data_IF_186626991381
#
_entry.id   IF_186626991381
#
_cell.length_a   1.000
_cell.length_b   1.000
_cell.length_c   1.000
_cell.angle_alpha   90.00
_cell.angle_beta   90.00
_cell.angle_gamma   90.00
#
_symmetry.space_group_name_H-M   'P 1'
#
loop_
_entity.id
_entity.type
_entity.pdbx_description
1 polymer ?
#
# COMPACT_ATOMS: atom_id res chain seq x y z
N UNK A 1 1.70 29.51 52.52
CA UNK A 1 2.52 28.35 52.55
C UNK A 1 0.89 27.27 52.51
N UNK A 2 0.42 26.36 51.84
CA UNK A 2 1.53 25.33 51.28
C UNK A 2 1.36 25.46 49.49
N UNK A 3 2.26 25.26 49.15
CA UNK A 3 2.67 24.71 47.52
C UNK A 3 2.75 23.22 47.70
N UNK A 4 2.17 22.24 47.12
CA UNK A 4 2.13 20.86 47.49
C UNK A 4 2.80 21.08 45.76
N UNK A 5 3.84 20.51 46.19
CA UNK A 5 4.91 20.06 45.26
C UNK A 5 4.82 18.29 45.29
N UNK A 6 4.01 18.00 44.30
CA UNK A 6 3.82 16.41 44.26
C UNK A 6 5.57 15.80 44.08
N UNK A 7 6.12 15.41 44.70
CA UNK A 7 7.39 14.63 44.40
C UNK A 7 7.07 13.06 43.72
N UNK A 8 7.39 13.79 42.41
CA UNK A 8 7.45 12.79 41.26
C UNK A 8 8.77 12.02 41.81
N UNK A 9 8.02 10.22 42.39
CA UNK A 9 8.92 9.33 42.71
C UNK A 9 9.66 9.24 41.49
N UNK A 10 10.90 9.02 42.16
CA UNK A 10 11.95 8.61 41.07
C UNK A 10 12.29 7.04 40.08
N UNK A 11 11.32 6.51 40.35
CA UNK A 11 11.39 5.84 39.30
C UNK A 11 10.29 6.54 38.24
N UNK A 12 9.36 7.29 38.41
CA UNK A 12 8.59 8.17 37.38
C UNK A 12 8.85 9.24 36.39
N UNK A 13 9.91 9.38 36.74
CA UNK A 13 11.11 10.41 35.66
C UNK A 13 10.91 10.02 34.32
N UNK A 14 10.65 10.89 33.47
CA UNK A 14 10.45 11.06 32.28
C UNK A 14 12.17 11.31 31.46
N UNK A 15 13.42 11.80 32.07
CA UNK A 15 14.23 11.61 31.45
C UNK A 15 15.35 10.94 32.02
N UNK A 16 14.54 9.72 32.91
CA UNK A 16 15.95 8.70 33.64
C UNK A 16 16.78 8.24 32.56
N UNK A 17 16.58 7.77 31.86
CA UNK A 17 17.27 7.39 30.55
C UNK A 17 17.60 7.89 29.93
N UNK A 18 17.96 9.46 29.69
CA UNK A 18 18.42 10.09 28.65
C UNK A 18 20.18 10.33 28.28
N UNK A 19 20.68 10.01 29.44
CA UNK A 19 22.03 9.38 29.48
C UNK A 19 22.91 8.59 29.02
N UNK A 20 22.10 7.26 29.13
CA UNK A 20 22.22 6.49 28.23
C UNK A 20 21.50 6.09 27.16
N UNK A 21 20.61 6.79 26.47
CA UNK A 21 20.29 7.27 25.15
C UNK A 21 20.83 8.17 24.29
N UNK A 22 21.62 9.41 25.32
CA UNK A 22 22.45 10.54 24.39
C UNK A 22 23.73 9.61 24.32
N UNK A 23 24.47 8.78 25.10
CA UNK A 23 25.15 8.12 24.91
C UNK A 23 25.24 7.08 23.41
N UNK A 24 23.92 6.18 22.81
CA UNK A 24 24.13 5.94 22.04
C UNK A 24 23.59 6.68 20.71
N UNK A 25 22.70 7.72 20.53
CA UNK A 25 22.58 8.32 20.02
C UNK A 25 23.75 9.47 19.71
N UNK A 26 25.12 9.81 20.32
CA UNK A 26 26.62 9.95 19.88
C UNK A 26 27.36 9.37 19.15
N UNK A 27 27.27 8.06 19.48
CA UNK A 27 27.83 6.76 19.04
C UNK A 27 27.15 6.85 17.45
N UNK A 28 25.78 7.07 17.22
CA UNK A 28 25.26 6.87 15.77
C UNK A 28 25.27 8.17 15.10
N UNK A 29 26.36 9.22 15.39
CA UNK A 29 26.71 10.46 14.80
C UNK A 29 25.04 11.64 15.07
N UNK A 30 24.70 11.36 15.94
CA UNK A 30 23.20 11.91 16.05
C UNK A 30 22.15 11.37 15.10
N UNK A 31 22.71 10.70 14.34
CA UNK A 31 21.16 10.21 13.79
C UNK A 31 20.17 9.29 14.34
N UNK A 32 18.95 9.58 14.68
CA UNK A 32 18.12 8.92 15.50
C UNK A 32 17.29 7.74 14.13
N UNK A 33 17.31 7.79 13.13
CA UNK A 33 17.12 6.77 12.43
C UNK A 33 17.59 5.45 12.88
N UNK A 34 19.30 6.23 12.54
CA UNK A 34 20.55 4.39 13.10
C UNK A 34 20.28 4.02 14.53
N UNK A 35 19.81 5.41 15.39
CA UNK A 35 19.39 4.82 16.90
C UNK A 35 18.23 4.06 17.10
N UNK A 36 17.34 3.99 16.08
CA UNK A 36 16.00 3.73 16.35
C UNK A 36 15.90 1.89 15.99
N UNK A 37 17.06 2.30 14.68
CA UNK A 37 17.15 0.81 14.42
C UNK A 37 17.96 0.34 14.46
N UNK A 38 18.72 0.50 15.92
CA UNK A 38 19.53 -0.52 16.85
C UNK A 38 18.70 -1.01 17.97
N UNK A 39 17.64 -0.01 18.62
CA UNK A 39 16.79 -0.17 19.71
C UNK A 39 16.02 -1.56 19.20
N UNK A 40 15.37 -1.35 17.52
CA UNK A 40 14.18 -2.05 17.56
C UNK A 40 15.08 -3.43 17.33
N UNK A 41 16.52 -3.55 16.54
CA UNK A 41 17.28 -5.37 16.60
C UNK A 41 17.13 -5.50 18.44
N UNK A 42 17.30 -4.71 18.57
CA UNK A 42 17.87 -4.86 20.00
C UNK A 42 16.62 -5.83 21.02
N UNK A 43 15.17 -4.69 20.71
CA UNK A 43 13.90 -5.12 21.22
C UNK A 43 13.61 -6.89 20.27
N UNK A 44 13.84 -6.86 19.03
CA UNK A 44 13.44 -8.18 18.53
C UNK A 44 14.52 -9.38 18.64
N UNK A 45 16.00 -8.88 19.16
CA UNK A 45 16.76 -10.19 19.72
C UNK A 45 16.32 -10.88 21.17
N UNK A 46 15.82 -9.52 22.07
CA UNK A 46 15.54 -9.78 23.51
C UNK A 46 14.08 -9.83 23.71
N UNK A 47 13.19 -9.27 23.16
CA UNK A 47 11.90 -9.52 23.57
C UNK A 47 11.19 -10.31 22.48
N UNK A 48 9.73 -10.33 23.14
CA UNK A 48 8.32 -10.66 22.40
C UNK A 48 7.80 -9.88 21.38
N UNK A 49 8.15 -8.67 21.41
CA UNK A 49 7.69 -7.30 21.01
C UNK A 49 7.16 -7.11 19.57
N UNK A 50 8.02 -7.52 18.69
CA UNK A 50 7.81 -8.07 17.09
C UNK A 50 7.35 -8.75 16.71
N UNK A 51 6.56 -9.98 17.66
CA UNK A 51 5.81 -11.11 17.66
C UNK A 51 4.68 -10.94 17.68
N UNK A 52 3.93 -9.97 18.40
CA UNK A 52 2.77 -9.02 18.27
C UNK A 52 2.43 -8.82 16.73
N UNK A 53 0.88 -9.91 16.37
CA UNK A 53 0.24 -9.52 15.43
C UNK A 53 -0.17 -7.82 15.32
N UNK A 54 -0.27 -6.89 16.68
CA UNK A 54 -0.44 -5.67 16.80
C UNK A 54 0.54 -4.39 16.78
N UNK A 55 1.26 -5.39 16.89
CA UNK A 55 2.93 -4.14 16.49
C UNK A 55 3.08 -2.65 16.01
N UNK A 56 2.72 -2.95 14.57
CA UNK A 56 2.71 -1.63 13.95
C UNK A 56 1.51 -1.34 14.51
N UNK A 57 0.50 -1.21 14.99
CA UNK A 57 -0.56 -0.63 15.51
C UNK A 57 -0.24 0.28 16.73
N UNK A 58 0.58 -0.58 17.97
CA UNK A 58 1.27 -0.23 18.96
C UNK A 58 2.26 1.00 18.37
N UNK A 59 2.98 0.81 17.56
CA UNK A 59 3.92 1.51 17.01
C UNK A 59 3.69 3.25 16.75
N UNK A 60 2.48 2.73 15.86
CA UNK A 60 1.83 4.23 15.10
C UNK A 60 0.95 4.55 16.40
N UNK A 61 0.84 4.29 17.19
CA UNK A 61 -0.02 4.85 18.90
C UNK A 61 0.80 5.64 19.37
N UNK A 62 2.30 4.81 19.60
CA UNK A 62 3.38 5.92 20.45
C UNK A 62 4.13 6.73 19.64
N UNK A 63 4.14 6.56 18.45
CA UNK A 63 4.72 7.94 17.49
C UNK A 63 3.61 8.77 17.43
N UNK A 64 2.39 8.68 17.26
CA UNK A 64 1.23 10.21 17.79
C UNK A 64 1.02 10.18 19.49
N UNK A 65 1.49 9.66 19.87
CA UNK A 65 1.38 9.69 21.40
C UNK A 65 2.74 11.19 21.49
N UNK A 66 3.98 11.10 21.17
CA UNK A 66 5.03 11.82 20.85
C UNK A 66 4.36 12.44 19.69
N UNK A 67 3.83 12.57 18.89
CA UNK A 67 3.78 14.27 18.08
C UNK A 67 2.78 14.85 18.35
N UNK A 68 1.73 14.23 19.36
CA UNK A 68 0.80 15.45 20.31
C UNK A 68 1.52 15.49 21.18
N UNK A 69 2.04 15.17 22.32
CA UNK A 69 3.04 15.55 23.04
C UNK A 69 3.52 16.69 22.54
N UNK A 70 4.28 17.01 22.31
CA UNK A 70 5.03 18.12 21.45
C UNK A 70 4.53 19.42 21.42
N UNK A 71 2.85 19.32 21.39
CA UNK A 71 1.65 20.53 20.85
C UNK A 71 1.54 21.10 22.25
N UNK A 72 1.42 20.41 23.30
CA UNK A 72 0.97 20.74 24.66
C UNK A 72 1.32 20.73 25.70
N UNK A 73 2.06 22.50 25.93
CA UNK A 73 2.67 23.07 27.18
C UNK A 73 2.04 24.30 27.21
N UNK A 74 0.57 24.72 27.80
CA UNK A 74 0.09 25.84 28.37
C UNK A 74 -0.65 25.60 29.30
N UNK A 75 -0.71 25.75 30.91
CA UNK A 75 -1.73 25.13 31.79
C UNK A 75 -2.88 25.74 32.04
N UNK A 76 -4.20 24.73 32.02
CA UNK A 76 -4.92 25.43 33.15
C UNK A 76 -5.62 23.36 32.99
N UNK A 77 -6.37 22.87 33.77
CA UNK A 77 -6.76 23.13 35.32
C UNK A 77 -8.27 22.84 35.28
N UNK A 78 -8.54 21.84 35.99
CA UNK A 78 -9.54 21.14 36.92
C UNK A 78 -10.55 20.90 35.84
N UNK A 79 -10.72 19.03 35.40
CA UNK A 79 -11.16 18.69 36.22
C UNK A 79 -12.77 18.30 36.30
N UNK A 80 -13.58 16.93 37.07
CA UNK A 80 -13.72 15.97 36.30
C UNK A 80 -15.12 14.98 36.30
N UNK A 81 -15.18 13.71 35.64
CA UNK A 81 -16.23 12.95 35.23
C UNK A 81 -16.10 12.13 34.63
N UNK A 82 -16.56 10.91 34.53
CA UNK A 82 -17.16 9.65 35.46
C UNK A 82 -17.16 8.31 34.91
N UNK A 83 -15.92 7.17 35.63
CA UNK A 83 -16.13 5.60 35.35
C UNK A 83 -17.36 5.42 34.93
N UNK A 84 -17.75 4.49 34.29
CA UNK A 84 -18.46 3.33 34.50
C UNK A 84 -17.98 1.82 33.71
N UNK A 85 -17.89 0.37 34.54
CA UNK A 85 -17.31 -0.33 34.53
C UNK A 85 -18.30 -1.40 34.10
N UNK A 86 -18.20 -2.12 32.58
CA UNK A 86 -19.36 -3.29 32.08
C UNK A 86 -19.16 -3.95 31.64
N UNK A 87 -18.51 -5.48 32.04
CA UNK A 87 -18.28 -6.79 31.44
C UNK A 87 -19.47 -7.29 30.70
N UNK A 88 -18.99 -8.22 29.80
CA UNK A 88 -19.81 -8.69 28.44
C UNK A 88 -20.26 -10.11 29.60
N UNK A 89 -21.32 -11.15 29.61
CA UNK A 89 -21.43 -12.14 30.38
C UNK A 89 -21.67 -13.06 28.91
N UNK A 90 -21.16 -14.18 28.44
CA UNK A 90 -21.59 -15.09 27.14
C UNK A 90 -23.05 -16.08 27.79
N UNK A 91 -24.06 -16.24 27.21
CA UNK A 91 -24.54 -17.71 27.23
C UNK A 91 -25.63 -17.59 25.79
N UNK A 92 -25.32 -18.43 24.77
CA UNK A 92 -26.65 -19.03 24.22
C UNK A 92 -28.18 -19.60 23.96
N UNK A 93 -28.60 -19.46 22.67
CA UNK A 93 -29.83 -19.49 22.21
C UNK A 93 -29.96 -19.82 21.16
N UNK A 94 -30.00 -21.05 20.33
CA UNK A 94 -30.72 -21.70 18.83
C UNK A 94 -31.08 -23.07 19.73
N UNK A 95 -32.20 -23.44 18.76
CA UNK A 95 -31.99 -23.02 17.04
C UNK A 95 -33.43 -23.47 16.26
N UNK A 96 -33.94 -23.70 15.34
CA UNK A 96 -34.61 -24.59 14.34
C UNK A 96 -35.29 -24.40 13.13
N UNK A 97 -34.29 -24.47 12.00
CA UNK A 97 -34.79 -25.53 10.69
C UNK A 97 -36.23 -24.94 10.27
N UNK A 98 -36.07 -23.70 8.54
CA UNK A 98 -36.15 -24.73 7.27
C UNK A 98 -37.35 -25.47 6.79
N UNK A 99 -37.56 -25.62 5.60
CA UNK A 99 -36.73 -25.18 4.33
C UNK A 99 -37.44 -24.48 2.85
N UNK A 100 -36.51 -24.52 1.69
CA UNK A 100 -37.30 -24.60 0.51
C UNK A 100 -36.02 -24.59 -0.48
N UNK A 101 -35.90 -25.52 -1.37
CA UNK A 101 -34.81 -26.09 -2.10
C UNK A 101 -35.43 -25.83 -3.62
N UNK A 102 -34.63 -25.30 -4.76
CA UNK A 102 -34.64 -25.88 -6.15
C UNK A 102 -33.47 -25.73 -7.01
N UNK A 103 -32.72 -26.59 -7.78
CA UNK A 103 -31.75 -26.57 -9.04
C UNK A 103 -32.00 -27.80 -9.78
N UNK A 104 -32.05 -27.87 -10.48
CA UNK A 104 -30.94 -27.29 -11.73
C UNK A 104 -31.62 -26.41 -13.13
N UNK A 105 -30.73 -26.62 -14.27
CA UNK A 105 -29.61 -27.09 -14.63
C UNK A 105 -29.23 -26.31 -15.65
N UNK A 106 -28.31 -27.23 -16.69
CA UNK A 106 -27.09 -26.98 -18.05
C UNK A 106 -27.36 -27.49 -18.86
N UNK A 107 -27.04 -26.13 -20.32
CA UNK A 107 -26.81 -26.88 -21.40
C UNK A 107 -26.24 -25.33 -21.85
N UNK A 108 -24.82 -25.11 -22.60
CA UNK A 108 -23.90 -25.47 -23.70
C UNK A 108 -24.63 -25.26 -24.82
N UNK A 109 -23.32 -25.18 -25.84
CA UNK A 109 -23.50 -24.91 -27.04
C UNK A 109 -23.69 -23.47 -27.94
N UNK A 110 -22.89 -22.67 -28.61
CA UNK A 110 -21.44 -23.15 -28.89
C UNK A 110 -20.90 -22.14 -30.28
N UNK A 111 -19.75 -21.91 -30.68
CA UNK A 111 -19.22 -21.06 -31.26
C UNK A 111 -19.19 -21.73 -32.87
N UNK A 112 -19.50 -20.97 -34.17
CA UNK A 112 -18.68 -21.39 -35.43
C UNK A 112 -17.50 -20.78 -35.20
N UNK A 113 -16.60 -21.54 -36.35
CA UNK A 113 -15.15 -21.01 -36.36
C UNK A 113 -15.34 -20.90 -37.95
N UNK A 114 -14.66 -20.41 -38.81
CA UNK A 114 -14.01 -20.29 -40.60
C UNK A 114 -14.48 -19.01 -40.76
N UNK A 115 -13.70 -18.29 -41.36
CA UNK A 115 -12.59 -18.79 -42.37
C UNK A 115 -11.58 -17.75 -42.27
N UNK A 116 -10.81 -18.42 -43.05
CA UNK A 116 -9.35 -17.43 -43.12
C UNK A 116 -8.81 -17.53 -45.06
N UNK A 117 -8.46 -16.22 -45.27
CA UNK A 117 -7.09 -16.26 -46.64
C UNK A 117 -5.65 -16.07 -46.33
N UNK A 118 -4.90 -16.60 -46.59
CA UNK A 118 -3.37 -16.23 -46.42
C UNK A 118 -2.96 -15.45 -47.01
N UNK A 119 -1.76 -14.65 -46.96
CA UNK A 119 -0.86 -14.39 -48.22
C UNK A 119 -1.15 -12.39 -48.60
N UNK A 120 -0.47 -11.73 -48.17
CA UNK A 120 0.55 -11.33 -49.22
C UNK A 120 1.64 -10.22 -48.15
N UNK A 121 2.78 -10.18 -49.17
CA UNK A 121 3.56 -9.72 -48.24
C UNK A 121 4.80 -8.78 -48.92
N UNK A 122 4.61 -7.19 -48.77
CA UNK A 122 5.05 -6.25 -49.46
C UNK A 122 5.59 -5.52 -48.01
N UNK A 123 6.89 -5.76 -47.26
CA UNK A 123 8.28 -4.84 -47.75
C UNK A 123 7.63 -3.63 -46.96
N UNK A 124 8.64 -3.31 -46.24
CA UNK A 124 8.95 -1.95 -45.62
C UNK A 124 8.58 -0.77 -45.53
N UNK A 125 8.31 0.22 -45.16
CA UNK A 125 8.56 1.41 -45.20
C UNK A 125 9.09 1.88 -43.32
N UNK A 126 9.46 2.57 -43.33
CA UNK A 126 10.85 2.77 -41.91
C UNK A 126 10.01 4.23 -41.41
N UNK A 127 9.02 4.06 -40.69
CA UNK A 127 8.69 5.04 -39.84
C UNK A 127 9.17 5.47 -38.23
N UNK A 128 10.57 6.15 -38.48
CA UNK A 128 11.11 6.44 -37.22
C UNK A 128 10.54 7.64 -36.36
N UNK A 129 8.88 6.97 -35.69
CA UNK A 129 8.10 7.88 -34.81
C UNK A 129 9.26 7.60 -33.61
N UNK A 130 9.87 8.78 -33.42
CA UNK A 130 10.43 8.95 -31.96
C UNK A 130 9.31 8.74 -30.61
N UNK A 131 9.88 7.37 -30.33
CA UNK A 131 9.04 6.78 -28.55
C UNK A 131 10.45 7.28 -27.95
N UNK A 132 11.19 8.41 -27.66
CA UNK A 132 11.62 9.02 -26.97
C UNK A 132 10.80 9.84 -25.75
N UNK A 133 9.57 9.67 -25.22
CA UNK A 133 9.25 10.90 -24.06
C UNK A 133 9.57 8.91 -23.28
N UNK A 134 10.57 8.96 -23.10
CA UNK A 134 10.51 7.87 -21.78
C UNK A 134 10.71 8.74 -20.52
N UNK A 135 9.27 9.01 -19.95
CA UNK A 135 8.97 10.00 -18.85
C UNK A 135 9.16 9.80 -17.97
N UNK A 136 9.58 10.60 -17.05
CA UNK A 136 10.10 10.85 -15.88
C UNK A 136 9.85 9.46 -14.89
N UNK A 137 11.19 8.84 -14.64
CA UNK A 137 11.69 7.78 -13.16
C UNK A 137 10.67 8.08 -12.37
N UNK A 138 9.87 7.34 -11.92
CA UNK A 138 8.44 7.22 -10.64
C UNK A 138 9.54 7.44 -9.78
N UNK A 139 9.21 7.66 -8.90
CA UNK A 139 9.68 7.74 -7.63
C UNK A 139 9.51 6.58 -6.43
N UNK A 140 9.93 6.58 -5.18
CA UNK A 140 9.76 4.99 -4.40
C UNK A 140 8.64 4.80 -4.06
N UNK A 141 7.22 6.18 -4.38
CA UNK A 141 6.05 6.47 -4.00
C UNK A 141 5.14 5.87 -5.49
N UNK A 142 5.57 5.76 -6.61
CA UNK A 142 5.44 5.25 -8.19
C UNK A 142 4.66 7.17 -8.38
N UNK A 143 4.84 8.02 -8.33
CA UNK A 143 4.65 9.38 -8.48
C UNK A 143 6.16 9.75 -9.00
N UNK A 144 6.43 11.82 -8.46
CA UNK A 144 7.29 12.12 -8.90
C UNK A 144 7.73 13.38 -8.39
N UNK A 145 8.98 13.35 -8.21
CA UNK A 145 9.21 14.58 -7.32
C UNK A 145 9.58 15.46 -8.29
N UNK A 146 8.88 16.84 -7.74
CA UNK A 146 9.36 17.72 -8.92
C UNK A 146 9.61 19.57 -8.39
N UNK A 147 9.71 20.24 -8.76
CA UNK A 147 10.43 21.41 -7.96
C UNK A 147 9.57 22.25 -7.44
N UNK A 148 8.07 22.34 -7.73
CA UNK A 148 7.36 22.75 -6.66
C UNK A 148 6.26 22.14 -5.86
N UNK A 149 6.22 20.80 -6.29
CA UNK A 149 5.73 19.86 -5.44
C UNK A 149 5.91 18.25 -5.51
N UNK A 150 5.84 17.59 -4.48
CA UNK A 150 6.21 15.78 -4.68
C UNK A 150 4.74 15.03 -4.76
N UNK A 151 4.61 14.13 -5.77
CA UNK A 151 3.26 13.21 -4.87
C UNK A 151 3.63 11.83 -5.08
N UNK A 152 2.85 10.64 -4.56
CA UNK A 152 3.14 9.35 -5.08
C UNK A 152 1.98 8.68 -4.73
N UNK A 153 1.47 7.30 -5.34
CA UNK A 153 0.61 7.30 -5.37
C UNK A 153 0.30 5.89 -5.28
N UNK A 154 -1.11 5.12 -5.20
CA UNK A 154 -1.39 3.78 -5.04
C UNK A 154 -2.16 3.66 -6.17
N UNK A 155 -2.83 2.53 -6.46
CA UNK A 155 -3.91 1.89 -7.04
C UNK A 155 -5.20 3.02 -6.44
N UNK A 156 -5.55 2.79 -5.62
CA UNK A 156 -6.33 3.65 -4.81
C UNK A 156 -6.21 4.81 -4.89
N UNK A 157 -5.26 5.53 -4.82
CA UNK A 157 -5.18 6.99 -4.12
C UNK A 157 -4.09 7.59 -4.72
N UNK A 158 -3.89 9.00 -4.76
CA UNK A 158 -2.43 10.03 -4.90
C UNK A 158 -2.52 10.59 -3.61
N UNK A 159 -1.35 10.41 -3.16
CA UNK A 159 -1.17 12.00 -2.24
C UNK A 159 0.34 13.21 -3.01
N UNK A 160 -0.33 14.12 -2.42
CA UNK A 160 0.49 15.00 -3.00
C UNK A 160 0.69 16.19 -1.62
N UNK A 161 2.36 16.06 -2.05
CA UNK A 161 2.97 17.31 -0.85
C UNK A 161 3.63 18.77 -1.38
N UNK A 162 2.79 19.69 -1.30
CA UNK A 162 3.26 21.39 -1.44
C UNK A 162 3.96 21.86 -0.28
N UNK A 163 5.27 22.00 -0.77
CA UNK A 163 6.17 22.73 0.43
C UNK A 163 5.87 24.43 -0.11
N UNK A 164 5.53 24.82 1.28
CA UNK A 164 4.95 26.12 2.09
C UNK A 164 5.92 27.18 2.84
N UNK A 165 5.91 28.05 3.05
CA UNK A 165 6.40 29.29 3.79
C UNK A 165 6.56 28.98 5.33
N UNK A 166 7.49 28.58 6.35
CA UNK A 166 6.92 28.31 7.12
C UNK A 166 5.99 29.18 8.21
N UNK A 167 5.55 28.14 9.00
CA UNK A 167 4.23 29.10 9.61
C UNK A 167 2.86 29.17 9.08
N UNK A 168 2.64 28.84 7.65
CA UNK A 168 1.71 28.71 7.20
C UNK A 168 0.25 28.51 7.85
N UNK A 169 -0.91 28.58 8.15
CA UNK A 169 -1.99 28.15 8.46
C UNK A 169 -3.12 27.67 7.55
N UNK A 170 -3.94 26.78 7.72
CA UNK A 170 -4.95 26.65 6.93
C UNK A 170 -5.98 27.33 6.70
N UNK A 171 -5.93 28.46 6.95
CA UNK A 171 -6.78 29.92 6.72
C UNK A 171 -6.02 31.14 5.21
N UNK A 172 -4.74 30.60 5.32
CA UNK A 172 -3.77 31.03 4.39
C UNK A 172 -3.57 30.12 3.34
N UNK A 173 -3.97 28.76 2.65
CA UNK A 173 -4.44 28.21 2.03
C UNK A 173 -5.23 27.89 1.00
N UNK A 174 -5.46 27.93 0.04
CA UNK A 174 -6.60 28.32 -1.06
C UNK A 174 -6.36 26.81 -1.66
N UNK A 175 -7.24 25.92 -1.07
CA UNK A 175 -7.16 24.38 -1.81
C UNK A 175 -8.78 23.87 -2.01
N UNK A 176 -8.85 23.65 -3.35
CA UNK A 176 -9.97 23.23 -3.78
C UNK A 176 -9.93 22.14 -4.52
N UNK A 177 -11.02 21.09 -4.37
CA UNK A 177 -11.09 19.56 -4.53
C UNK A 177 -12.21 19.43 -5.27
N UNK A 178 -11.95 19.07 -7.26
CA UNK A 178 -13.41 18.59 -7.31
C UNK A 178 -13.27 17.28 -8.66
N UNK A 179 -14.14 16.86 -8.56
CA UNK A 179 -14.10 15.33 -9.26
C UNK A 179 -12.62 15.26 -10.25
N UNK A 180 -12.63 16.66 -11.10
CA UNK A 180 -12.31 16.70 -12.31
C UNK A 180 -11.32 18.06 -12.28
N UNK A 181 -10.83 18.23 -11.43
CA UNK A 181 -10.18 19.47 -11.19
C UNK A 181 -9.53 19.84 -10.01
N UNK A 182 -8.52 20.43 -9.88
CA UNK A 182 -7.31 20.57 -9.34
C UNK A 182 -6.89 21.65 -8.50
N UNK A 183 -7.25 22.63 -7.13
CA UNK A 183 -6.46 23.98 -7.15
C UNK A 183 -5.91 23.51 -5.78
N UNK A 184 -4.09 24.03 -5.67
CA UNK A 184 -3.69 24.04 -4.47
C UNK A 184 -2.89 25.23 -4.51
N UNK A 185 -2.92 26.65 -3.71
CA UNK A 185 -2.04 27.50 -3.44
C UNK A 185 -2.35 28.35 -2.31
N UNK A 186 -1.10 29.19 -2.42
CA UNK A 186 -1.72 30.13 -1.09
C UNK A 186 -2.33 31.21 -1.65
N UNK A 187 -3.65 32.08 -0.17
CA UNK A 187 -4.20 33.07 -0.41
C UNK A 187 -3.81 33.92 -1.07
N UNK A 188 -3.91 34.50 -2.09
CA UNK A 188 -3.30 35.90 -2.15
C UNK A 188 -2.16 35.99 -4.10
N UNK A 189 -1.97 34.35 -3.48
CA UNK A 189 -0.60 34.26 -4.40
C UNK A 189 -0.81 33.15 -5.87
N UNK A 190 0.13 33.12 -6.48
CA UNK A 190 -0.19 32.25 -7.62
C UNK A 190 -0.51 30.84 -7.26
N UNK A 191 -1.65 29.96 -7.65
CA UNK A 191 -1.53 28.46 -7.15
C UNK A 191 -0.64 27.50 -8.06
N UNK A 192 0.14 26.93 -6.91
CA UNK A 192 1.35 25.71 -7.23
C UNK A 192 0.47 24.47 -8.05
N UNK A 193 -0.40 24.66 -8.35
CA UNK A 193 -0.98 23.63 -8.94
C UNK A 193 -2.87 24.01 -9.44
N UNK A 194 -2.98 24.65 -10.17
CA UNK A 194 -4.56 24.77 -10.92
C UNK A 194 -4.57 24.00 -12.08
N UNK A 195 -5.73 23.24 -12.33
CA UNK A 195 -5.82 22.17 -13.51
C UNK A 195 -6.89 21.32 -13.44
N UNK A 196 -6.65 20.84 -14.58
CA UNK A 196 -7.91 19.45 -14.92
C UNK A 196 -6.97 18.23 -14.37
N UNK A 197 -7.42 17.51 -13.45
CA UNK A 197 -6.73 16.49 -12.82
C UNK A 197 -6.83 14.89 -14.49
N UNK A 198 -5.56 14.51 -14.06
CA UNK A 198 -5.15 13.07 -15.03
C UNK A 198 -6.53 12.47 -15.24
N UNK A 199 -7.04 12.25 -14.28
CA UNK A 199 -8.43 11.26 -13.74
C UNK A 199 -9.52 11.85 -12.91
N UNK A 200 -10.46 10.89 -12.96
CA UNK A 200 -11.88 11.44 -11.82
C UNK A 200 -11.19 10.90 -10.14
N UNK A 201 -11.72 11.34 -9.31
CA UNK A 201 -11.52 11.43 -7.88
C UNK A 201 -12.64 11.48 -7.20
N UNK A 202 -13.18 11.21 -6.21
CA UNK A 202 -14.33 11.17 -5.34
C UNK A 202 -14.30 12.28 -4.07
N UNK A 203 -14.59 13.57 -4.56
CA UNK A 203 -14.52 14.30 -3.48
C UNK A 203 -14.63 14.04 -1.93
N UNK A 204 -15.53 13.86 -2.03
CA UNK A 204 -16.55 13.13 -0.78
C UNK A 204 -15.05 12.44 0.32
N UNK A 205 -14.44 11.44 -0.01
CA UNK A 205 -13.34 10.63 0.58
C UNK A 205 -12.08 11.44 0.27
N UNK A 206 -11.53 12.78 -0.82
CA UNK A 206 -10.91 13.53 -0.31
C UNK A 206 -10.42 14.20 0.72
N UNK A 207 -9.26 14.51 1.23
CA UNK A 207 -8.88 15.55 2.28
C UNK A 207 -7.50 16.22 2.09
N UNK A 208 -7.23 17.65 2.77
CA UNK A 208 -5.83 18.01 2.84
C UNK A 208 -5.83 18.42 4.29
N UNK A 209 -4.34 18.16 4.36
CA UNK A 209 -4.26 19.09 6.10
C UNK A 209 -2.62 19.64 5.52
N UNK A 210 -2.02 20.56 6.48
CA UNK A 210 -1.00 21.13 6.82
C UNK A 210 -0.12 20.33 7.68
N UNK A 211 0.98 19.77 7.26
CA UNK A 211 1.87 19.41 8.29
C UNK A 211 2.90 20.18 8.74
N UNK A 212 3.02 20.42 9.96
CA UNK A 212 4.02 21.34 10.67
C UNK A 212 3.76 22.50 10.48
N UNK A 213 3.03 23.30 9.54
CA UNK A 213 3.05 24.65 9.43
C UNK A 213 4.09 25.24 7.88
N UNK A 214 4.95 23.76 6.93
CA UNK A 214 5.62 23.95 6.05
C UNK A 214 5.22 23.20 5.03
N UNK A 215 4.39 21.92 5.19
CA UNK A 215 3.99 21.19 4.13
C UNK A 215 2.37 20.71 3.79
N UNK A 216 1.49 21.52 3.04
CA UNK A 216 0.41 20.88 2.42
C UNK A 216 0.08 19.55 2.08
N UNK A 217 -0.35 18.75 2.48
CA UNK A 217 -0.39 16.94 2.34
C UNK A 217 -1.90 17.03 1.79
N UNK A 218 -2.37 16.83 0.27
CA UNK A 218 -3.63 16.24 -0.19
C UNK A 218 -3.43 14.81 0.03
N UNK A 219 -4.63 13.67 0.21
CA UNK A 219 -5.26 12.47 -0.42
C UNK A 219 -6.39 12.96 -1.48
N UNK A 220 -6.10 12.08 -2.29
CA UNK A 220 -6.99 12.21 -3.11
C UNK A 220 -7.72 10.83 -3.57
N UNK A 221 -8.74 10.45 -3.20
CA UNK A 221 -9.32 9.07 -3.49
C UNK A 221 -9.67 8.82 -4.86
N UNK A 222 -8.75 8.21 -5.83
CA UNK A 222 -9.39 7.82 -7.56
C UNK A 222 -10.59 7.30 -7.37
N UNK A 223 -11.08 7.56 -8.40
CA UNK A 223 -12.71 6.75 -8.74
C UNK A 223 -12.69 5.59 -9.83
N UNK A 224 -11.22 5.34 -10.79
CA UNK A 224 -10.64 4.37 -11.32
C UNK A 224 -9.69 3.32 -10.59
N UNK A 225 -9.61 2.61 -9.63
CA UNK A 225 -8.95 1.90 -8.75
C UNK A 225 -7.80 0.99 -9.43
N UNK A 226 -7.79 0.54 -10.79
CA UNK A 226 -7.11 -0.18 -11.51
C UNK A 226 -6.35 0.50 -12.15
N UNK A 227 -5.97 2.01 -12.22
CA UNK A 227 -5.58 2.77 -13.44
C UNK A 227 -4.22 3.44 -12.56
N UNK A 228 -2.85 3.72 -13.19
CA UNK A 228 -1.77 4.28 -12.74
C UNK A 228 -1.81 5.55 -13.28
N UNK A 229 -1.79 6.42 -12.73
CA UNK A 229 -1.57 7.74 -13.27
C UNK A 229 -0.62 8.41 -13.60
N UNK A 230 -0.20 9.50 -14.99
CA UNK A 230 0.93 9.63 -15.62
C UNK A 230 0.97 10.78 -14.68
N UNK A 231 0.38 11.74 -14.35
CA UNK A 231 0.75 13.03 -13.50
C UNK A 231 -0.36 13.47 -13.15
N UNK A 232 -0.51 14.58 -12.13
CA UNK A 232 -1.57 14.82 -11.27
C UNK A 232 -2.40 15.37 -12.20
N UNK A 233 -1.92 16.59 -12.84
CA UNK A 233 -2.73 17.86 -13.35
C UNK A 233 -2.65 17.70 -14.92
N UNK A 234 -3.13 17.52 -16.29
CA UNK A 234 -3.31 17.55 -17.39
C UNK A 234 -2.46 18.63 -17.65
N UNK A 235 -1.00 18.30 -18.59
CA UNK A 235 -0.03 19.02 -18.95
C UNK A 235 1.12 19.04 -18.47
N UNK A 236 1.20 18.63 -17.31
CA UNK A 236 2.38 18.80 -16.34
C UNK A 236 3.50 17.51 -16.53
N UNK A 237 4.98 17.46 -16.09
CA UNK A 237 5.48 16.24 -16.57
C UNK A 237 5.27 15.00 -16.15
N UNK A 238 5.30 14.00 -16.96
CA UNK A 238 4.78 12.36 -16.71
C UNK A 238 5.24 11.70 -16.29
N UNK A 239 5.27 10.51 -15.83
CA UNK A 239 6.05 9.87 -15.58
C UNK A 239 5.83 8.47 -16.44
N UNK A 240 7.12 7.65 -16.23
CA UNK A 240 6.76 6.31 -17.15
C UNK A 240 6.28 5.22 -16.66
N UNK A 241 5.06 5.22 -16.68
CA UNK A 241 3.98 4.30 -15.76
C UNK A 241 4.30 2.56 -16.34
N UNK A 242 4.79 2.50 -17.31
CA UNK A 242 5.75 0.99 -17.34
C UNK A 242 6.82 0.78 -16.06
N UNK A 243 7.44 1.53 -15.65
CA UNK A 243 8.47 1.40 -14.25
C UNK A 243 7.31 1.15 -13.44
N UNK A 244 6.39 1.44 -12.76
CA UNK A 244 5.89 1.46 -11.65
C UNK A 244 5.89 0.06 -11.11
N UNK A 245 5.50 0.21 -9.69
CA UNK A 245 5.98 -1.21 -9.20
C UNK A 245 4.75 -1.59 -8.52
N UNK A 246 3.78 -2.22 -8.27
CA UNK A 246 2.65 -2.36 -7.71
C UNK A 246 2.72 -3.14 -6.17
N UNK A 247 1.93 -2.86 -5.23
CA UNK A 247 2.28 -3.11 -3.99
C UNK A 247 2.24 -3.96 -3.52
N UNK A 248 1.78 -5.04 -4.28
CA UNK A 248 1.54 -6.60 -3.82
C UNK A 248 2.54 -7.67 -4.69
N UNK A 249 3.71 -6.82 -5.22
CA UNK A 249 4.64 -7.15 -6.10
C UNK A 249 5.65 -8.14 -5.13
N UNK A 250 5.53 -7.65 -3.54
CA UNK A 250 6.41 -8.32 -2.42
C UNK A 250 5.93 -9.36 -2.13
N UNK A 251 6.26 -10.50 -2.79
CA UNK A 251 5.99 -11.72 -2.74
C UNK A 251 6.03 -12.39 -1.04
N UNK A 252 6.60 -11.63 -0.17
CA UNK A 252 7.44 -11.71 0.90
C UNK A 252 6.00 -11.22 1.92
N UNK A 253 5.69 -10.08 1.90
CA UNK A 253 4.21 -9.57 2.69
C UNK A 253 3.09 -10.18 2.28
N UNK A 254 2.67 -11.30 1.71
CA UNK A 254 1.72 -12.21 1.43
C UNK A 254 1.91 -13.26 2.93
N UNK A 255 0.56 -13.72 3.24
CA UNK A 255 0.76 -14.92 4.21
C UNK A 255 1.18 -15.78 3.16
N UNK A 256 1.50 -17.27 4.01
CA UNK A 256 2.62 -18.56 3.51
C UNK A 256 1.40 -19.09 2.73
N UNK A 257 -0.01 -19.29 2.59
CA UNK A 257 -0.95 -19.70 1.69
C UNK A 257 -1.23 -19.53 0.39
N UNK A 258 -0.87 -17.62 0.60
CA UNK A 258 -1.62 -17.48 -0.65
C UNK A 258 -0.18 -17.13 -1.44
N UNK A 259 0.69 -16.98 -0.89
CA UNK A 259 1.86 -16.42 -1.37
C UNK A 259 2.62 -18.12 -2.28
N UNK A 260 2.02 -19.00 -1.62
CA UNK A 260 2.34 -20.51 -2.03
C UNK A 260 1.84 -20.54 -3.75
N UNK A 261 0.42 -20.12 -3.81
CA UNK A 261 -0.45 -20.00 -4.26
C UNK A 261 0.06 -19.05 -5.69
N UNK A 262 0.04 -17.71 -5.48
CA UNK A 262 0.69 -17.22 -6.46
C UNK A 262 2.20 -17.30 -7.12
N UNK A 263 3.10 -18.05 -6.37
CA UNK A 263 4.48 -18.40 -6.62
C UNK A 263 4.06 -19.51 -7.74
N UNK A 264 3.14 -20.47 -7.65
CA UNK A 264 2.61 -21.47 -7.93
C UNK A 264 2.18 -21.04 -9.45
N UNK A 265 1.54 -20.28 -9.37
CA UNK A 265 0.57 -19.77 -10.54
C UNK A 265 1.37 -18.92 -11.57
N UNK A 266 2.92 -18.42 -10.77
CA UNK A 266 3.68 -17.13 -11.64
C UNK A 266 5.01 -18.29 -12.22
N UNK A 267 4.91 -19.52 -11.84
CA UNK A 267 5.65 -20.79 -11.95
C UNK A 267 4.62 -21.42 -13.13
N UNK A 268 3.70 -21.83 -13.27
CA UNK A 268 2.67 -22.37 -14.18
C UNK A 268 2.79 -21.29 -15.51
N UNK A 269 3.06 -20.03 -14.90
CA UNK A 269 2.40 -19.39 -16.22
C UNK A 269 4.04 -19.12 -16.90
N UNK A 270 4.65 -19.30 -16.16
CA UNK A 270 6.33 -19.11 -16.97
C UNK A 270 6.63 -20.34 -17.94
N UNK A 271 6.09 -21.22 -16.89
CA UNK A 271 6.16 -22.96 -17.35
C UNK A 271 5.79 -23.20 -18.94
N UNK A 272 4.15 -22.26 -19.27
CA UNK A 272 3.38 -22.77 -20.22
C UNK A 272 3.84 -21.67 -21.36
N UNK A 273 4.46 -20.37 -21.13
CA UNK A 273 5.53 -19.38 -22.29
C UNK A 273 6.03 -20.25 -22.98
N UNK A 274 7.17 -20.70 -21.89
CA UNK A 274 8.53 -21.95 -22.54
C UNK A 274 8.24 -23.00 -23.26
N UNK A 275 6.40 -23.36 -23.15
CA UNK A 275 5.92 -24.64 -23.51
C UNK A 275 6.53 -25.71 -23.03
N UNK A 276 6.90 -26.15 -21.35
CA UNK A 276 7.21 -27.09 -20.64
C UNK A 276 5.94 -27.18 -19.74
N UNK A 277 5.76 -28.42 -19.28
CA UNK A 277 4.63 -29.01 -18.55
C UNK A 277 4.51 -27.94 -16.99
N UNK A 278 3.07 -27.47 -17.07
CA UNK A 278 2.95 -26.94 -15.16
C UNK A 278 2.97 -27.70 -14.23
N UNK A 279 2.75 -27.41 -13.43
CA UNK A 279 2.88 -28.26 -11.90
C UNK A 279 1.94 -29.45 -11.44
N UNK A 280 0.79 -29.21 -11.89
CA UNK A 280 -0.15 -30.46 -12.74
C UNK A 280 0.07 -31.59 -13.38
N UNK A 281 0.84 -30.69 -14.89
CA UNK A 281 0.61 -31.05 -15.69
C UNK A 281 2.24 -32.59 -15.14
N UNK A 282 3.33 -31.62 -14.59
CA UNK A 282 4.48 -32.44 -14.00
C UNK A 282 4.16 -33.57 -13.04
N UNK A 283 3.13 -33.40 -11.81
CA UNK A 283 2.47 -34.18 -11.30
C UNK A 283 1.76 -35.08 -11.93
N UNK A 284 1.07 -35.22 -12.77
CA UNK A 284 0.42 -36.26 -13.61
C UNK A 284 1.39 -37.10 -14.05
N UNK A 285 2.20 -36.32 -15.16
CA UNK A 285 3.63 -36.95 -15.32
C UNK A 285 4.52 -38.18 -14.53
N UNK A 286 4.54 -37.74 -13.20
CA UNK A 286 5.09 -38.50 -12.16
C UNK A 286 4.77 -39.83 -11.44
N UNK A 287 3.20 -39.67 -11.37
CA UNK A 287 2.44 -40.46 -11.49
C UNK A 287 1.65 -41.17 -12.07
N UNK A 288 1.73 -41.07 -13.40
CA UNK A 288 1.77 -42.24 -14.54
C UNK A 288 3.08 -42.59 -14.95
N UNK A 289 4.23 -42.32 -14.50
CA UNK A 289 5.60 -42.65 -14.86
C UNK A 289 5.66 -43.76 -13.50
N UNK A 290 5.34 -43.54 -12.31
CA UNK A 290 5.55 -44.07 -11.26
C UNK A 290 4.63 -45.45 -11.63
N UNK A 291 3.01 -44.91 -12.30
CA UNK A 291 2.60 -45.88 -12.46
C UNK A 291 2.58 -47.37 -13.24
N UNK A 292 3.22 -46.41 -14.68
CA UNK A 292 4.18 -47.23 -15.17
C UNK A 292 4.90 -48.34 -15.18
N UNK A 293 5.90 -47.78 -14.23
CA UNK A 293 6.86 -48.51 -13.46
C UNK A 293 6.03 -49.66 -12.63
N UNK A 294 5.00 -49.39 -11.80
CA UNK A 294 4.38 -50.27 -10.81
C UNK A 294 4.19 -51.40 -11.73
N UNK A 295 3.11 -51.27 -12.83
CA UNK A 295 2.57 -52.01 -13.44
C UNK A 295 3.52 -52.11 -14.93
N UNK A 296 4.22 -52.92 -14.83
CA UNK A 296 5.16 -52.89 -16.36
C UNK A 296 4.49 -54.19 -17.18
N UNK A 297 3.54 -54.97 -17.05
CA UNK A 297 2.60 -55.40 -17.72
C UNK A 297 1.21 -54.57 -18.40
N UNK A 298 1.37 -53.75 -17.94
CA UNK A 298 0.10 -52.82 -18.61
C UNK A 298 0.71 -51.89 -19.85
N UNK A 299 0.11 -52.45 -21.08
CA UNK A 299 0.51 -51.74 -22.02
C UNK A 299 -0.13 -49.84 -22.44
N UNK A 300 0.83 -48.90 -21.95
CA UNK A 300 -0.01 -47.72 -22.92
C UNK A 300 0.27 -46.78 -23.78
N UNK A 301 0.72 -47.81 -24.55
CA UNK A 301 1.11 -47.70 -26.07
C UNK A 301 -0.47 -46.96 -26.91
N UNK A 302 -1.43 -47.24 -26.02
CA UNK A 302 -2.86 -47.24 -26.71
C UNK A 302 -3.10 -45.91 -26.35
N UNK A 303 -2.75 -45.65 -25.08
CA UNK A 303 -3.88 -44.63 -24.18
C UNK A 303 -3.46 -42.92 -24.89
N UNK A 304 -4.83 -42.70 -24.89
CA UNK A 304 -5.16 -41.63 -25.38
C UNK A 304 -4.98 -40.59 -25.05
N UNK A 305 -3.80 -39.45 -24.14
CA UNK A 305 -3.95 -38.31 -22.98
C UNK A 305 -4.52 -37.10 -23.98
N UNK A 306 -5.58 -36.71 -23.82
CA UNK A 306 -6.50 -35.42 -24.11
C UNK A 306 -5.98 -34.69 -23.22
#
# INVERSE_FOLDING_TARGET
MSCVIEEILPEDDPTRFDDELERILIAHQRDGKALLATCFDFLNRKTAFFKDPNVSKTLARLLRDVKQGSTSNKPSGAAPSTTSTGTPTSANGAPKVEPAAASPSLQQEAAPVIDAPTSSKVEKEEDEEKEESKGLKPNGGNGADLETYSWTQSLSDVVIAVPVPAGTKGRDCDVSISKTKLKVGLTGADPVLDGELFASVMPEDCYWNISDGEVVELNLQKVDRMAWWKSVVKGEPEIDTQKVEPENSKLADLDPETRQTVEKMMWDQRQKQMGLPTSEEAKKEEMLKKFMVQHPEMDFSKAKFM
#
